data_IF_147060920687
#
_entry.id   IF_147060920687
#
_cell.length_a   1.000
_cell.length_b   1.000
_cell.length_c   1.000
_cell.angle_alpha   90.00
_cell.angle_beta   90.00
_cell.angle_gamma   90.00
#
_symmetry.space_group_name_H-M   'P 1'
#
loop_
_entity.id
_entity.type
_entity.pdbx_description
1 polymer ?
#
# COMPACT_ATOMS: atom_id res chain seq x y z
N UNK A 1 13.88 -26.80 62.10
CA UNK A 1 13.86 -27.86 61.07
C UNK A 1 12.98 -27.94 60.06
N UNK A 2 13.36 -26.83 59.72
CA UNK A 2 12.24 -26.80 58.53
C UNK A 2 11.58 -28.20 57.55
N UNK A 3 10.65 -28.58 57.69
CA UNK A 3 10.24 -29.91 56.96
C UNK A 3 10.36 -29.59 55.96
N UNK A 4 10.84 -30.76 54.80
CA UNK A 4 11.11 -31.64 53.68
C UNK A 4 10.09 -31.02 52.86
N UNK A 5 8.59 -31.28 53.32
CA UNK A 5 7.07 -30.90 52.47
C UNK A 5 7.36 -29.51 52.54
N UNK A 6 7.81 -28.48 53.43
CA UNK A 6 7.48 -27.18 52.94
C UNK A 6 8.78 -26.30 52.19
N UNK A 7 9.63 -26.81 51.94
CA UNK A 7 11.01 -26.87 51.05
C UNK A 7 10.61 -27.35 49.70
N UNK A 8 9.73 -28.35 49.31
CA UNK A 8 9.08 -28.75 48.10
C UNK A 8 8.10 -27.83 47.76
N UNK A 9 7.13 -27.06 48.60
CA UNK A 9 5.71 -26.21 48.41
C UNK A 9 6.42 -25.22 47.42
N UNK A 10 7.32 -24.31 48.90
CA UNK A 10 8.18 -23.26 48.19
C UNK A 10 9.29 -23.14 46.83
N UNK A 11 9.63 -24.29 46.27
CA UNK A 11 10.45 -24.15 45.05
C UNK A 11 9.16 -24.48 43.88
N UNK A 12 8.39 -25.17 44.23
CA UNK A 12 7.01 -25.69 42.96
C UNK A 12 5.84 -24.34 42.97
N UNK A 13 5.99 -23.74 43.74
CA UNK A 13 4.82 -22.65 43.37
C UNK A 13 5.63 -21.46 42.52
N UNK A 14 7.21 -21.09 42.51
CA UNK A 14 7.78 -20.26 42.21
C UNK A 14 8.50 -20.62 40.77
N UNK A 15 8.65 -22.15 40.77
CA UNK A 15 8.73 -22.40 39.27
C UNK A 15 7.50 -22.56 38.46
N UNK A 16 6.64 -23.28 38.63
CA UNK A 16 4.98 -23.09 37.77
C UNK A 16 4.58 -21.76 37.80
N UNK A 17 4.61 -20.43 38.46
CA UNK A 17 4.60 -19.43 38.22
C UNK A 17 5.20 -18.31 36.83
N UNK A 18 6.85 -18.93 37.36
CA UNK A 18 8.08 -18.54 36.26
C UNK A 18 7.94 -19.18 34.75
N UNK A 19 7.31 -20.70 35.06
CA UNK A 19 6.81 -21.08 33.67
C UNK A 19 5.48 -20.90 33.00
N UNK A 20 4.29 -20.29 33.91
CA UNK A 20 3.55 -19.87 33.21
C UNK A 20 3.18 -18.21 32.50
N UNK A 21 4.73 -17.64 33.25
CA UNK A 21 4.63 -16.28 32.23
C UNK A 21 5.32 -16.31 31.43
N UNK A 22 6.75 -17.56 30.92
CA UNK A 22 7.22 -17.54 30.11
C UNK A 22 6.44 -18.22 28.78
N UNK A 23 5.85 -19.08 29.47
CA UNK A 23 4.40 -19.74 28.26
C UNK A 23 3.64 -18.61 27.54
N UNK A 24 3.36 -18.14 28.56
CA UNK A 24 2.72 -16.99 28.10
C UNK A 24 3.47 -15.80 27.26
N UNK A 25 4.59 -15.54 27.67
CA UNK A 25 5.59 -14.13 26.99
C UNK A 25 5.74 -15.04 25.41
N UNK A 26 6.36 -16.30 25.38
CA UNK A 26 6.24 -17.11 24.26
C UNK A 26 5.11 -17.33 23.24
N UNK A 27 3.53 -17.23 23.69
CA UNK A 27 2.44 -17.24 23.03
C UNK A 27 2.46 -15.90 22.14
N UNK A 28 2.75 -14.81 23.33
CA UNK A 28 2.42 -13.70 22.39
C UNK A 28 3.34 -12.55 21.10
N UNK A 29 3.26 -12.93 20.16
CA UNK A 29 3.90 -12.44 19.30
C UNK A 29 2.96 -11.14 18.33
N UNK A 30 4.92 -10.37 17.88
CA UNK A 30 4.71 -9.33 17.11
C UNK A 30 5.17 -9.62 15.83
N UNK A 31 3.93 -9.58 14.91
CA UNK A 31 3.83 -10.01 13.47
C UNK A 31 3.96 -11.76 13.88
N UNK A 32 5.10 -12.37 13.13
CA UNK A 32 5.47 -13.97 13.31
C UNK A 32 6.28 -13.90 14.27
N UNK A 33 6.93 -12.85 14.77
CA UNK A 33 8.14 -12.86 15.87
C UNK A 33 8.08 -13.20 17.28
N UNK A 34 8.20 -14.08 17.88
CA UNK A 34 7.93 -14.56 19.30
C UNK A 34 8.21 -13.08 20.35
N UNK A 35 7.00 -12.77 20.63
CA UNK A 35 7.50 -11.56 21.78
C UNK A 35 9.03 -11.51 22.56
N UNK A 36 9.68 -12.55 23.39
CA UNK A 36 10.83 -12.48 23.87
C UNK A 36 12.20 -11.96 23.08
N UNK A 37 11.79 -13.13 21.48
CA UNK A 37 13.04 -12.83 20.56
C UNK A 37 13.09 -11.10 20.06
N UNK A 38 11.35 -11.07 19.60
CA UNK A 38 11.85 -9.30 19.12
C UNK A 38 12.38 -8.30 20.27
N UNK A 39 12.05 -8.71 21.43
CA UNK A 39 12.75 -7.85 22.35
C UNK A 39 14.36 -7.83 22.81
N UNK A 40 14.78 -9.39 22.10
CA UNK A 40 16.14 -9.32 22.54
C UNK A 40 16.74 -8.46 21.10
N UNK A 41 16.04 -8.70 20.16
CA UNK A 41 16.42 -8.06 18.68
C UNK A 41 16.62 -6.24 18.89
N UNK A 42 15.29 -6.29 19.10
CA UNK A 42 15.33 -5.03 19.71
C UNK A 42 16.54 -4.34 20.65
N UNK A 43 16.47 -4.78 21.44
CA UNK A 43 18.04 -4.59 23.09
C UNK A 43 19.47 -4.09 21.97
N UNK A 44 19.42 -5.53 21.19
CA UNK A 44 20.83 -5.76 20.54
C UNK A 44 20.54 -4.43 19.59
N UNK A 45 19.94 -4.28 18.73
CA UNK A 45 19.99 -2.92 17.86
C UNK A 45 20.34 -1.77 18.62
N UNK A 46 19.49 -1.14 19.60
CA UNK A 46 19.31 -0.06 20.79
C UNK A 46 20.47 -0.05 21.09
N UNK A 47 21.22 -1.22 21.98
CA UNK A 47 22.58 -1.20 21.88
C UNK A 47 23.57 -0.35 21.12
N UNK A 48 23.42 -1.14 19.88
CA UNK A 48 24.59 -1.03 19.01
C UNK A 48 24.18 -0.09 18.73
N UNK A 49 23.07 1.14 18.35
CA UNK A 49 23.41 2.04 18.31
C UNK A 49 23.68 3.46 19.64
N UNK A 50 23.40 3.15 20.46
CA UNK A 50 23.91 3.85 21.74
C UNK A 50 25.60 4.00 21.49
N UNK A 51 25.95 2.63 21.17
CA UNK A 51 27.35 2.86 21.57
C UNK A 51 27.93 3.23 20.23
N UNK A 52 27.16 3.97 18.95
CA UNK A 52 27.85 3.92 18.06
C UNK A 52 28.24 2.42 17.14
N UNK A 53 28.05 1.77 17.80
CA UNK A 53 28.63 0.04 16.62
C UNK A 53 27.49 -0.60 16.30
N UNK A 54 26.53 0.54 15.61
CA UNK A 54 25.91 0.36 14.36
C UNK A 54 26.16 -0.06 13.25
N UNK A 55 26.47 -0.98 11.80
CA UNK A 55 27.02 -0.58 10.77
C UNK A 55 26.42 0.81 10.04
N UNK A 56 26.77 1.56 9.44
CA UNK A 56 26.47 3.20 8.82
C UNK A 56 26.11 2.39 6.95
N UNK A 57 25.80 0.77 6.94
CA UNK A 57 25.86 0.64 5.61
C UNK A 57 24.19 -0.06 5.27
N UNK A 58 23.85 -0.85 4.52
CA UNK A 58 22.58 -1.47 3.96
C UNK A 58 22.00 -2.42 5.44
N UNK A 59 22.72 -2.81 6.27
CA UNK A 59 22.85 -4.22 7.07
C UNK A 59 22.34 -3.14 8.15
N UNK A 60 23.04 -2.48 8.72
CA UNK A 60 22.40 -0.81 9.97
C UNK A 60 21.09 -0.51 9.70
N UNK A 61 20.99 -0.21 8.50
CA UNK A 61 20.24 -0.12 7.82
C UNK A 61 18.32 -0.65 7.96
N UNK A 62 18.76 -1.72 7.17
CA UNK A 62 17.69 -3.26 7.26
C UNK A 62 17.17 -2.70 8.81
N UNK A 63 18.32 -3.45 9.72
CA UNK A 63 17.86 -3.85 11.30
C UNK A 63 16.97 -2.47 11.84
N UNK A 64 17.20 -1.24 11.53
CA UNK A 64 16.76 0.00 12.00
C UNK A 64 15.17 -0.20 11.34
N UNK A 65 14.60 -0.19 10.06
CA UNK A 65 13.67 -0.07 9.28
C UNK A 65 13.08 -1.15 9.84
N UNK A 66 13.53 -2.17 9.72
CA UNK A 66 12.67 -3.72 10.09
C UNK A 66 12.18 -4.15 11.35
N UNK A 67 13.15 -3.72 12.59
CA UNK A 67 12.66 -3.66 13.56
C UNK A 67 11.18 -2.95 14.17
N UNK A 68 11.48 -1.57 13.75
CA UNK A 68 10.53 -0.62 13.67
C UNK A 68 9.23 -0.82 12.99
N UNK A 69 9.36 -1.23 11.71
CA UNK A 69 8.39 -1.81 10.69
C UNK A 69 7.62 -2.79 11.21
N UNK A 70 8.05 -3.63 12.31
CA UNK A 70 7.12 -5.20 12.29
C UNK A 70 6.83 -4.63 13.94
N UNK A 71 7.16 -3.88 14.87
CA UNK A 71 6.55 -2.98 15.86
C UNK A 71 5.47 -2.25 15.47
N UNK A 72 5.60 -1.29 14.50
CA UNK A 72 4.33 -0.34 14.12
C UNK A 72 3.33 -0.71 13.01
N UNK A 73 3.73 -2.23 12.01
CA UNK A 73 2.67 -2.73 11.26
C UNK A 73 2.17 -3.87 12.18
N UNK A 74 2.67 -4.37 12.92
CA UNK A 74 1.21 -4.97 14.36
C UNK A 74 0.73 -4.33 15.34
N UNK A 75 1.24 -3.60 15.51
CA UNK A 75 0.53 -2.80 16.48
C UNK A 75 -0.89 -1.79 15.58
N UNK A 76 -0.51 -1.32 14.49
CA UNK A 76 -1.56 -0.97 13.49
C UNK A 76 -2.62 -1.96 13.32
N UNK A 77 -2.11 -3.26 13.28
CA UNK A 77 -3.10 -3.99 12.91
C UNK A 77 -4.03 -4.80 13.94
N UNK A 78 -3.49 -4.15 15.49
CA UNK A 78 -4.05 -4.66 16.74
C UNK A 78 -4.88 -3.30 16.91
N UNK A 79 -4.23 -2.36 16.63
CA UNK A 79 -5.28 -1.08 17.56
C UNK A 79 -6.74 -0.70 17.03
N UNK A 80 -7.87 -1.03 17.65
CA UNK A 80 -9.24 -0.96 17.08
C UNK A 80 -9.32 0.18 16.32
N UNK A 81 -10.06 0.66 15.07
CA UNK A 81 -10.26 1.64 14.43
C UNK A 81 -9.16 1.75 13.44
N UNK A 82 -7.99 1.81 14.14
CA UNK A 82 -6.54 2.41 12.83
C UNK A 82 -6.75 1.23 12.11
N UNK A 83 -6.39 -0.34 12.34
CA UNK A 83 -7.13 -1.21 11.47
C UNK A 83 -7.87 -1.35 10.21
N UNK A 84 -8.82 -0.65 10.61
CA UNK A 84 -9.61 -0.26 9.02
C UNK A 84 -9.75 0.92 8.50
N UNK A 85 -8.24 1.52 8.69
CA UNK A 85 -8.33 2.86 8.13
C UNK A 85 -6.75 2.81 7.43
N UNK A 86 -6.14 1.68 7.39
CA UNK A 86 -4.51 1.59 6.83
C UNK A 86 -3.82 2.00 8.21
N UNK A 87 -3.59 1.64 9.19
CA UNK A 87 -2.69 1.99 10.68
C UNK A 87 -1.67 2.11 10.76
N UNK A 88 -1.51 0.16 10.04
CA UNK A 88 0.00 -0.19 9.93
C UNK A 88 0.45 0.83 9.46
N UNK A 89 0.38 1.49 8.15
CA UNK A 89 1.24 2.25 7.07
C UNK A 89 1.00 4.10 7.72
N UNK A 90 0.32 3.92 8.57
CA UNK A 90 -0.28 5.69 8.98
C UNK A 90 0.66 5.37 10.45
N UNK A 91 0.86 4.38 11.07
CA UNK A 91 2.25 4.30 12.15
C UNK A 91 3.13 4.10 12.12
N UNK A 92 4.16 3.40 11.27
CA UNK A 92 5.36 3.23 9.92
C UNK A 92 5.53 4.58 9.47
N UNK A 93 4.42 5.03 8.98
CA UNK A 93 5.25 7.00 8.73
C UNK A 93 5.32 7.89 9.31
N UNK A 94 4.04 7.69 10.42
CA UNK A 94 4.34 9.33 11.34
C UNK A 94 4.70 8.68 12.68
N UNK A 95 4.86 7.65 13.26
CA UNK A 95 5.74 7.94 14.88
C UNK A 95 7.55 8.08 14.45
N UNK A 96 8.00 7.54 13.09
CA UNK A 96 9.40 7.19 13.21
C UNK A 96 9.77 9.21 12.37
N UNK A 97 8.64 9.13 11.66
CA UNK A 97 9.09 10.99 11.85
C UNK A 97 8.98 11.54 12.86
N UNK A 98 7.95 11.59 14.03
CA UNK A 98 7.73 11.87 14.89
C UNK A 98 9.27 12.02 15.75
N UNK A 99 8.97 10.78 16.57
CA UNK A 99 10.80 10.14 16.90
C UNK A 99 12.17 10.95 16.18
N UNK A 100 11.99 11.16 14.96
CA UNK A 100 13.52 12.24 14.38
C UNK A 100 13.06 13.24 14.88
N UNK A 101 12.00 14.19 14.88
CA UNK A 101 11.62 15.37 15.13
C UNK A 101 11.99 15.57 16.90
N UNK A 102 11.60 14.58 17.60
CA UNK A 102 12.04 14.44 18.88
C UNK A 102 13.71 14.45 19.87
N UNK A 103 14.32 13.48 18.54
CA UNK A 103 15.92 13.83 18.43
C UNK A 103 16.01 12.15 19.25
N UNK A 104 14.79 11.25 19.05
CA UNK A 104 15.46 10.05 19.57
C UNK A 104 16.39 9.48 18.85
N UNK A 105 16.71 9.66 17.41
CA UNK A 105 17.57 8.75 16.75
C UNK A 105 18.98 9.57 16.70
N UNK A 106 20.05 8.96 16.94
CA UNK A 106 21.35 9.84 17.09
C UNK A 106 21.76 9.48 15.17
N UNK A 107 22.92 10.23 15.58
CA UNK A 107 23.37 10.36 14.20
C UNK A 107 23.87 9.06 13.14
N UNK A 108 24.41 8.06 14.19
CA UNK A 108 24.90 6.73 13.48
C UNK A 108 23.35 5.97 13.32
N UNK A 109 21.93 5.80 13.58
CA UNK A 109 21.23 5.33 12.88
C UNK A 109 20.42 6.12 11.60
N UNK A 110 20.69 7.49 11.73
CA UNK A 110 20.18 8.14 10.59
C UNK A 110 20.58 8.22 9.66
N UNK A 111 22.12 7.90 9.81
CA UNK A 111 23.16 7.35 8.72
C UNK A 111 22.80 6.27 8.19
N UNK A 112 22.84 5.07 8.38
CA UNK A 112 22.38 3.73 8.58
C UNK A 112 21.40 3.78 7.83
N UNK A 113 20.23 4.39 7.71
CA UNK A 113 18.96 4.58 7.21
C UNK A 113 18.79 5.25 6.10
N UNK A 114 19.55 6.46 5.95
CA UNK A 114 20.16 7.19 4.56
C UNK A 114 21.02 6.34 3.56
N UNK A 115 21.95 5.39 4.28
CA UNK A 115 22.67 4.49 3.31
C UNK A 115 21.89 3.62 2.53
N UNK A 116 20.68 2.95 3.36
CA UNK A 116 19.88 2.39 2.67
C UNK A 116 18.55 3.13 1.69
N UNK A 117 18.53 3.54 1.96
CA UNK A 117 16.93 4.21 1.22
C UNK A 117 17.78 5.23 -0.07
N UNK A 118 18.94 5.76 0.28
CA UNK A 118 19.28 6.79 -0.45
C UNK A 118 20.47 6.22 -0.94
N UNK A 119 21.57 6.16 -0.61
CA UNK A 119 23.09 5.12 -1.42
C UNK A 119 22.30 3.62 -2.08
N UNK A 120 21.76 2.68 -1.11
CA UNK A 120 21.44 1.92 -1.90
C UNK A 120 20.10 1.69 -3.00
N UNK A 121 19.60 2.98 -2.92
CA UNK A 121 18.30 2.98 -3.72
C UNK A 121 16.90 2.15 -3.15
N UNK A 122 16.67 2.10 -1.91
CA UNK A 122 16.20 0.90 -1.50
C UNK A 122 14.21 0.99 -2.31
N UNK A 123 14.06 2.05 -2.35
CA UNK A 123 12.85 2.55 -2.73
C UNK A 123 12.60 2.13 -4.35
N UNK A 124 13.39 2.65 -4.76
CA UNK A 124 13.47 2.02 -6.10
C UNK A 124 13.54 0.24 -6.46
N UNK A 125 14.38 -0.19 -5.91
CA UNK A 125 13.86 -1.75 -5.69
C UNK A 125 12.96 -2.35 -5.13
N UNK A 126 12.36 -1.53 -4.36
CA UNK A 126 10.88 -1.75 -3.59
C UNK A 126 10.04 -1.80 -5.13
N UNK A 127 9.84 -0.49 -5.83
CA UNK A 127 9.14 -0.17 -6.69
C UNK A 127 8.98 -1.39 -7.73
N UNK A 128 10.27 -1.43 -7.88
CA UNK A 128 10.48 -2.51 -9.55
C UNK A 128 9.86 -3.80 -8.90
N UNK A 129 10.03 -4.44 -7.34
CA UNK A 129 9.89 -5.67 -7.28
C UNK A 129 8.45 -5.89 -7.37
N UNK A 130 7.32 -4.90 -6.96
CA UNK A 130 6.22 -4.47 -6.14
C UNK A 130 5.38 -4.04 -7.80
N UNK A 131 5.45 -3.29 -8.47
CA UNK A 131 5.12 -2.99 -9.60
C UNK A 131 5.15 -4.27 -10.96
N UNK A 132 6.21 -5.10 -10.99
CA UNK A 132 6.16 -5.79 -12.18
C UNK A 132 5.80 -7.00 -11.59
N UNK A 133 5.83 -7.39 -10.17
CA UNK A 133 5.06 -8.67 -9.62
C UNK A 133 4.03 -8.55 -9.61
N UNK A 134 3.05 -7.45 -9.67
CA UNK A 134 1.72 -7.52 -9.08
C UNK A 134 1.19 -7.23 -10.11
N UNK A 135 1.52 -7.03 -11.45
CA UNK A 135 1.07 -7.34 -12.71
C UNK A 135 1.15 -8.28 -13.86
N UNK A 136 2.43 -8.77 -13.57
CA UNK A 136 2.63 -10.26 -13.88
C UNK A 136 1.80 -11.51 -13.48
N UNK A 137 1.76 -11.15 -11.97
CA UNK A 137 0.90 -11.93 -10.90
C UNK A 137 -0.52 -12.22 -11.28
N UNK A 138 -1.07 -11.41 -11.81
CA UNK A 138 -2.91 -10.84 -12.63
C UNK A 138 -3.02 -12.53 -13.10
N UNK A 139 -4.03 -12.82 -13.03
CA UNK A 139 -4.49 -13.91 -14.32
C UNK A 139 -4.82 -12.87 -15.53
N UNK A 140 -4.63 -13.28 -16.66
CA UNK A 140 -4.89 -12.44 -18.38
C UNK A 140 -6.26 -12.47 -18.07
N UNK A 141 -7.07 -13.99 -18.04
CA UNK A 141 -8.35 -13.87 -17.71
C UNK A 141 -9.41 -12.94 -16.95
N UNK A 142 -8.54 -12.80 -15.75
CA UNK A 142 -9.00 -11.85 -14.84
C UNK A 142 -8.93 -10.54 -15.37
N UNK A 143 -7.66 -9.80 -15.71
CA UNK A 143 -7.54 -8.81 -16.14
C UNK A 143 -8.21 -8.61 -17.26
N UNK A 144 -8.24 -9.06 -18.54
CA UNK A 144 -8.97 -8.81 -19.69
C UNK A 144 -11.07 -8.77 -19.13
N UNK A 145 -11.34 -9.73 -18.03
CA UNK A 145 -12.88 -9.64 -18.00
C UNK A 145 -12.95 -8.13 -17.03
N UNK A 146 -12.23 -8.14 -16.07
CA UNK A 146 -12.29 -6.69 -14.81
C UNK A 146 -11.96 -5.72 -15.58
N UNK A 147 -11.23 -5.37 -16.54
CA UNK A 147 -10.67 -4.39 -17.18
C UNK A 147 -12.56 -4.01 -18.10
N UNK A 148 -12.54 -4.95 -19.15
CA UNK A 148 -13.84 -5.28 -19.56
C UNK A 148 -15.23 -3.86 -18.79
N UNK A 149 -15.57 -5.05 -17.86
CA UNK A 149 -16.53 -4.46 -16.77
C UNK A 149 -16.53 -3.64 -15.59
N UNK A 150 -15.15 -3.08 -15.40
CA UNK A 150 -14.82 -1.94 -14.55
C UNK A 150 -14.39 -0.70 -15.38
N UNK A 151 -13.79 -1.00 -16.22
CA UNK A 151 -13.48 0.50 -17.29
C UNK A 151 -14.54 1.64 -17.57
N UNK A 152 -15.55 1.32 -17.38
CA UNK A 152 -16.97 2.53 -18.14
C UNK A 152 -16.62 3.22 -16.46
N UNK A 153 -17.30 2.21 -15.23
CA UNK A 153 -17.35 2.86 -14.01
C UNK A 153 -15.83 3.59 -13.62
N UNK A 154 -14.57 2.92 -14.13
CA UNK A 154 -13.09 4.23 -13.28
C UNK A 154 -13.34 4.78 -14.07
N UNK A 155 -13.21 5.25 -15.25
CA UNK A 155 -12.96 6.31 -16.44
C UNK A 155 -13.58 7.55 -16.17
N UNK A 156 -14.94 7.15 -15.80
CA UNK A 156 -16.30 8.05 -15.43
C UNK A 156 -16.06 8.60 -14.31
N UNK A 157 -15.71 7.73 -13.14
CA UNK A 157 -15.52 7.93 -11.74
C UNK A 157 -13.95 9.15 -11.77
N UNK A 158 -13.01 8.66 -12.35
CA UNK A 158 -12.23 9.29 -12.49
C UNK A 158 -11.77 10.52 -13.55
N UNK A 159 -12.33 10.77 -13.99
CA UNK A 159 -12.93 11.87 -14.97
C UNK A 159 -13.93 12.78 -13.63
N UNK A 160 -14.71 12.46 -13.24
CA UNK A 160 -16.09 13.46 -12.46
C UNK A 160 -14.65 13.80 -10.95
N UNK A 161 -14.26 12.28 -10.76
CA UNK A 161 -13.79 12.72 -9.23
C UNK A 161 -12.62 14.25 -9.52
N UNK A 162 -12.39 13.90 -10.88
CA UNK A 162 -10.90 15.13 -11.37
C UNK A 162 -11.91 16.00 -11.39
N UNK A 163 -13.18 16.41 -11.82
CA UNK A 163 -13.84 17.93 -12.13
C UNK A 163 -14.20 17.99 -10.66
N UNK A 164 -14.70 17.47 -10.22
CA UNK A 164 -15.55 18.16 -8.65
C UNK A 164 -14.19 18.37 -7.91
N UNK A 165 -13.48 17.45 -7.61
CA UNK A 165 -11.83 17.70 -6.90
C UNK A 165 -10.94 18.91 -7.22
N UNK A 166 -10.91 19.42 -8.57
CA UNK A 166 -10.42 20.51 -8.78
C UNK A 166 -11.26 21.64 -8.73
N UNK A 167 -13.00 21.77 -8.96
CA UNK A 167 -13.75 22.72 -8.63
C UNK A 167 -13.76 23.14 -7.09
N UNK A 168 -13.90 21.94 -5.86
CA UNK A 168 -13.67 22.31 -4.90
C UNK A 168 -12.49 22.51 -4.24
N UNK A 169 -10.99 22.24 -4.81
CA UNK A 169 -10.15 22.83 -4.58
C UNK A 169 -9.71 24.59 -4.85
N UNK A 170 -10.21 24.86 -6.37
CA UNK A 170 -10.38 26.06 -6.29
C UNK A 170 -11.38 26.91 -5.42
N UNK A 171 -12.55 26.33 -5.19
CA UNK A 171 -13.03 27.29 -4.19
C UNK A 171 -12.26 27.08 -2.99
N UNK A 172 -11.51 26.43 -2.66
CA UNK A 172 -10.43 26.90 -1.19
C UNK A 172 -9.49 27.70 -1.55
N UNK A 173 -9.24 27.98 -2.81
CA UNK A 173 -7.60 28.83 -3.19
C UNK A 173 -6.99 28.04 -3.60
N UNK A 174 -7.11 26.72 -3.33
CA UNK A 174 -5.58 25.84 -4.12
C UNK A 174 -5.44 25.83 -5.39
N UNK A 175 -4.09 25.87 -5.93
CA UNK A 175 -3.89 25.90 -7.23
C UNK A 175 -4.07 24.81 -7.61
N UNK A 176 -4.66 24.82 -9.28
CA UNK A 176 -4.75 23.69 -10.20
C UNK A 176 -4.22 22.63 -10.25
N UNK A 177 -2.59 22.82 -10.20
CA UNK A 177 -1.37 22.02 -10.63
C UNK A 177 -1.24 21.43 -9.60
N UNK A 178 -1.15 21.98 -8.01
CA UNK A 178 -0.94 21.58 -6.69
C UNK A 178 -2.09 20.35 -6.34
N UNK A 179 -3.81 20.68 -6.63
CA UNK A 179 -4.88 20.23 -6.73
C UNK A 179 -4.78 18.49 -7.12
N UNK A 180 -4.13 18.67 -8.73
CA UNK A 180 -4.85 17.51 -9.51
C UNK A 180 -3.35 16.57 -8.99
N UNK A 181 -1.97 17.19 -9.26
CA UNK A 181 -0.93 16.23 -8.89
C UNK A 181 -0.88 15.62 -7.78
N UNK A 182 -1.15 16.59 -6.31
CA UNK A 182 -0.54 16.36 -5.23
C UNK A 182 -1.67 15.89 -4.14
N UNK A 183 -2.48 16.05 -4.79
CA UNK A 183 -4.24 15.48 -3.86
C UNK A 183 -4.97 14.61 -4.78
N UNK A 184 -5.37 14.99 -6.16
CA UNK A 184 -6.46 13.69 -6.92
C UNK A 184 -5.81 12.71 -6.89
N UNK A 185 -5.13 12.74 -8.29
CA UNK A 185 -3.80 12.15 -8.64
C UNK A 185 -3.43 10.86 -7.65
N UNK A 186 -3.22 11.65 -6.21
CA UNK A 186 -2.42 10.07 -5.25
C UNK A 186 -3.62 9.69 -4.60
N UNK A 187 -4.98 10.07 -4.99
CA UNK A 187 -6.03 9.59 -4.11
C UNK A 187 -6.23 8.20 -5.21
N UNK A 188 -6.63 8.39 -6.12
CA UNK A 188 -6.97 7.72 -7.49
C UNK A 188 -5.71 6.87 -8.01
N UNK A 189 -4.60 7.23 -7.88
CA UNK A 189 -3.52 6.15 -8.54
C UNK A 189 -3.44 5.11 -8.26
N UNK A 190 -4.19 4.32 -6.96
CA UNK A 190 -4.16 2.85 -6.67
C UNK A 190 -3.19 2.42 -5.26
N UNK A 191 -2.83 3.55 -4.88
CA UNK A 191 -2.27 3.48 -3.45
C UNK A 191 -0.62 4.08 -3.19
N UNK A 192 -0.52 3.51 -2.19
CA UNK A 192 1.11 4.03 -1.96
C UNK A 192 2.16 3.54 -3.05
N UNK A 193 2.06 1.82 -2.80
CA UNK A 193 3.14 1.29 -3.73
C UNK A 193 3.09 1.26 -5.19
N UNK A 194 1.75 1.15 -5.89
CA UNK A 194 1.24 0.85 -7.35
C UNK A 194 0.92 2.33 -7.72
N UNK A 195 0.68 3.36 -6.75
CA UNK A 195 0.39 4.96 -7.63
C UNK A 195 1.62 5.77 -6.69
N UNK A 196 1.73 5.84 -5.97
CA UNK A 196 2.58 7.20 -5.52
C UNK A 196 3.85 6.96 -5.94
N UNK A 197 4.20 5.72 -5.24
CA UNK A 197 5.78 5.52 -5.22
C UNK A 197 6.64 5.80 -7.08
N UNK A 198 5.59 5.09 -8.38
CA UNK A 198 5.65 5.29 -9.24
C UNK A 198 5.76 6.69 -10.36
N UNK A 199 4.57 7.19 -9.58
CA UNK A 199 4.05 8.74 -9.75
C UNK A 199 5.81 9.81 -9.33
N UNK A 200 6.09 9.48 -7.86
CA UNK A 200 7.08 10.10 -7.79
C UNK A 200 8.23 10.35 -8.49
N UNK A 201 8.78 9.09 -8.83
CA UNK A 201 9.83 9.13 -9.93
C UNK A 201 9.24 9.06 -10.85
N UNK A 202 8.59 9.27 -11.71
CA UNK A 202 7.94 9.84 -12.54
C UNK A 202 8.41 11.61 -12.50
N UNK A 203 7.82 11.96 -11.49
CA UNK A 203 8.03 13.61 -11.37
C UNK A 203 8.83 13.80 -10.83
N UNK A 204 10.04 13.47 -10.60
CA UNK A 204 11.21 13.47 -10.10
C UNK A 204 12.30 14.02 -11.53
N UNK A 205 11.90 12.36 -12.44
CA UNK A 205 12.21 12.98 -14.00
C UNK A 205 12.17 13.86 -14.65
N UNK A 206 10.87 14.40 -14.42
CA UNK A 206 10.46 15.78 -15.22
C UNK A 206 10.66 16.69 -14.42
N UNK A 207 10.61 17.38 -13.51
CA UNK A 207 11.03 18.16 -12.66
C UNK A 207 12.28 18.66 -11.97
N UNK A 208 13.13 17.14 -12.24
CA UNK A 208 14.83 17.11 -11.26
C UNK A 208 14.45 17.17 -9.99
N UNK A 209 13.69 16.81 -8.86
CA UNK A 209 13.22 17.44 -7.75
C UNK A 209 13.70 15.68 -7.06
N UNK A 210 14.15 15.44 -6.04
CA UNK A 210 13.72 14.44 -5.70
C UNK A 210 12.50 13.54 -5.21
N UNK A 211 12.91 12.37 -5.41
CA UNK A 211 11.40 11.61 -5.73
C UNK A 211 10.40 11.48 -4.25
N UNK A 212 11.74 11.32 -3.26
CA UNK A 212 11.05 11.16 -2.22
C UNK A 212 10.40 12.77 -1.53
N UNK A 213 10.67 13.72 -2.40
CA UNK A 213 9.75 15.14 -1.88
C UNK A 213 8.45 14.90 -2.55
N UNK A 214 8.23 14.21 -3.47
CA UNK A 214 7.02 13.83 -4.18
C UNK A 214 6.38 12.96 -2.91
N UNK A 215 7.27 11.63 -2.53
CA UNK A 215 6.23 10.62 -1.86
C UNK A 215 5.73 11.66 -0.39
N UNK A 216 6.71 12.66 0.33
CA UNK A 216 5.71 13.26 1.10
C UNK A 216 4.52 13.84 1.15
N UNK A 217 4.81 14.65 -0.20
CA UNK A 217 4.14 15.71 -0.35
C UNK A 217 2.59 14.77 -0.97
N UNK A 218 2.35 13.64 -1.48
CA UNK A 218 1.26 12.97 -2.34
C UNK A 218 0.45 11.99 -0.61
N UNK A 219 1.19 11.50 0.10
CA UNK A 219 1.11 10.42 1.01
C UNK A 219 -0.09 10.76 1.52
N UNK A 220 -0.01 12.24 2.40
CA UNK A 220 -1.59 12.62 3.35
C UNK A 220 -2.14 12.55 2.30
N UNK A 221 -2.47 12.67 1.13
CA UNK A 221 -3.72 12.85 0.07
C UNK A 221 -4.38 11.35 -0.09
N UNK A 222 -3.65 10.54 0.03
CA UNK A 222 -3.73 8.83 -0.22
C UNK A 222 -4.12 7.94 1.66
N UNK A 223 -3.59 8.92 2.39
CA UNK A 223 -3.97 8.00 3.49
C UNK A 223 -5.35 9.05 3.49
N UNK A 224 -5.79 10.03 3.81
CA UNK A 224 -6.98 10.91 3.46
C UNK A 224 -7.79 10.33 3.04
N UNK A 225 -7.86 10.45 2.06
CA UNK A 225 -8.82 9.08 0.76
C UNK A 225 -9.25 8.43 0.90
N UNK A 226 -7.99 7.11 1.91
CA UNK A 226 -8.20 5.98 2.21
C UNK A 226 -9.55 5.76 3.49
N UNK A 227 -9.26 6.79 4.46
CA UNK A 227 -10.16 6.78 5.60
C UNK A 227 -11.33 7.25 4.79
N UNK A 228 -11.56 8.04 4.23
CA UNK A 228 -12.87 8.55 3.69
C UNK A 228 -13.78 7.56 2.81
N UNK A 229 -12.67 6.62 2.21
CA UNK A 229 -13.22 5.73 1.53
C UNK A 229 -13.89 4.50 1.99
N UNK A 230 -13.29 3.93 3.47
CA UNK A 230 -13.11 3.12 3.88
C UNK A 230 -14.71 3.72 5.02
N UNK A 231 -15.21 4.82 5.09
CA UNK A 231 -16.13 5.27 5.90
C UNK A 231 -17.02 4.86 4.67
N UNK A 232 -17.14 5.47 3.73
CA UNK A 232 -18.23 6.01 2.77
C UNK A 232 -18.32 3.99 2.41
N UNK A 233 -17.72 3.29 2.05
CA UNK A 233 -18.03 2.14 1.79
C UNK A 233 -19.07 1.36 2.77
N UNK A 234 -18.78 1.52 4.16
CA UNK A 234 -19.88 1.47 5.40
C UNK A 234 -20.83 1.83 5.73
N UNK A 235 -20.88 3.72 4.87
CA UNK A 235 -22.58 3.67 4.39
C UNK A 235 -22.91 3.54 3.66
N UNK A 236 -22.30 2.87 2.42
CA UNK A 236 -22.68 2.17 1.25
C UNK A 236 -23.43 0.99 1.73
N UNK A 237 -22.50 0.32 2.56
CA UNK A 237 -23.52 -1.03 3.21
C UNK A 237 -24.49 -0.82 4.01
N UNK A 238 -24.79 0.20 4.42
CA UNK A 238 -25.96 0.49 5.65
C UNK A 238 -26.79 0.81 4.25
N UNK A 239 -27.01 1.29 2.83
CA UNK A 239 -27.43 1.54 2.23
C UNK A 239 -28.33 0.11 1.55
N UNK A 240 -26.99 -0.19 1.35
CA UNK A 240 -27.35 -1.80 0.71
C UNK A 240 -28.53 -2.99 2.02
N UNK A 241 -28.06 -2.40 3.07
CA UNK A 241 -28.86 -3.46 3.80
C UNK A 241 -30.77 -2.81 3.64
N UNK A 242 -30.61 -1.59 3.80
CA UNK A 242 -31.78 -1.13 4.07
C UNK A 242 -32.69 -1.49 2.40
N UNK A 243 -32.23 -1.14 1.38
CA UNK A 243 -32.46 -1.37 -0.23
C UNK A 243 -31.95 -2.97 -0.72
N UNK A 244 -32.18 -3.67 -0.33
CA UNK A 244 -31.98 -4.73 -1.10
C UNK A 244 -31.48 -4.67 -2.66
N UNK A 245 -32.75 -3.93 -2.67
CA UNK A 245 -32.63 -4.24 -4.65
C UNK A 245 -31.63 -3.07 -4.85
N UNK A 246 -30.61 -2.43 -4.47
CA UNK A 246 -29.59 -1.84 -5.19
C UNK A 246 -28.32 -2.39 -4.57
N UNK A 247 -27.84 -3.48 -3.65
CA UNK A 247 -26.96 -4.90 -3.16
C UNK A 247 -27.13 -5.66 -3.53
N UNK A 248 -26.28 -6.59 -4.06
CA UNK A 248 -26.12 -8.20 -4.85
C UNK A 248 -25.12 -8.81 -3.77
N UNK A 249 -25.11 -8.14 -2.56
CA UNK A 249 -24.61 -8.21 -1.29
C UNK A 249 -22.63 -9.20 -1.60
N UNK A 250 -22.31 -8.27 -2.34
CA UNK A 250 -20.77 -9.16 -2.17
C UNK A 250 -20.79 -9.71 -3.88
N UNK A 251 -22.07 -9.81 -4.50
CA UNK A 251 -22.09 -9.56 -6.05
C UNK A 251 -22.35 -8.08 -6.88
N UNK A 252 -21.20 -8.60 -8.12
CA UNK A 252 -21.22 -7.08 -8.65
C UNK A 252 -22.22 -7.23 -10.00
N UNK A 253 -22.40 -8.22 -10.74
CA UNK A 253 -23.31 -8.07 -11.51
C UNK A 253 -24.50 -8.86 -11.72
N UNK A 254 -25.48 -8.58 -11.89
CA UNK A 254 -26.68 -9.37 -12.07
C UNK A 254 -27.48 -10.84 -12.54
N UNK A 255 -26.36 -10.70 -12.92
CA UNK A 255 -26.25 -12.52 -14.22
C UNK A 255 -24.95 -13.33 -13.32
N UNK A 256 -25.03 -14.24 -13.54
CA UNK A 256 -24.67 -15.60 -12.57
C UNK A 256 -22.73 -16.00 -12.78
N UNK A 257 -21.95 -14.67 -14.08
CA UNK A 257 -20.73 -15.55 -14.42
C UNK A 257 -19.74 -14.80 -13.13
N UNK A 258 -20.16 -14.11 -12.04
CA UNK A 258 -19.20 -13.61 -10.78
C UNK A 258 -18.55 -14.89 -9.96
N UNK A 259 -19.15 -16.07 -10.28
CA UNK A 259 -18.60 -17.41 -9.68
C UNK A 259 -17.13 -17.79 -9.84
N UNK A 260 -17.07 -17.39 -11.69
CA UNK A 260 -15.99 -17.88 -12.38
C UNK A 260 -14.72 -16.63 -11.96
N UNK A 261 -14.92 -15.78 -11.54
CA UNK A 261 -14.23 -14.50 -11.25
C UNK A 261 -13.87 -15.14 -9.22
N UNK A 262 -14.37 -15.32 -8.51
CA UNK A 262 -14.24 -15.61 -7.48
C UNK A 262 -13.95 -17.09 -7.02
N UNK A 263 -13.57 -17.72 -8.16
CA UNK A 263 -13.26 -19.65 -7.88
C UNK A 263 -11.77 -19.05 -7.99
N UNK A 264 -10.75 -18.18 -8.89
CA UNK A 264 -9.79 -18.09 -9.00
C UNK A 264 -9.36 -17.54 -8.06
N UNK A 265 -9.47 -17.15 -6.76
CA UNK A 265 -8.81 -16.68 -5.64
C UNK A 265 -8.02 -17.79 -5.03
N UNK A 266 -8.27 -19.10 -5.18
CA UNK A 266 -7.42 -20.02 -5.00
C UNK A 266 -5.88 -20.51 -4.97
N UNK A 267 -5.13 -19.80 -5.72
CA UNK A 267 -3.88 -19.68 -5.98
C UNK A 267 -2.82 -19.86 -4.64
N UNK A 268 -3.43 -19.14 -3.86
CA UNK A 268 -2.94 -18.81 -2.67
C UNK A 268 -2.01 -20.08 -1.74
N UNK A 269 -2.47 -21.63 -2.14
CA UNK A 269 -2.39 -22.53 -1.92
C UNK A 269 -0.91 -23.50 -2.52
N UNK A 270 -0.25 -22.45 -3.43
CA UNK A 270 0.95 -23.13 -4.37
C UNK A 270 2.23 -22.57 -3.70
N UNK A 271 2.96 -23.95 -3.12
CA UNK A 271 3.99 -23.94 -2.78
C UNK A 271 5.31 -22.85 -3.27
N UNK A 272 5.62 -21.87 -2.21
CA UNK A 272 6.78 -21.15 -2.78
C UNK A 272 7.90 -21.51 -3.33
N UNK A 273 8.63 -21.15 -4.08
CA UNK A 273 9.59 -21.58 -4.89
C UNK A 273 10.65 -20.09 -5.33
N UNK A 274 11.63 -21.12 -3.92
CA UNK A 274 12.42 -19.58 -4.39
C UNK A 274 13.12 -19.49 -5.66
N UNK A 275 13.68 -20.46 -5.88
CA UNK A 275 14.35 -20.46 -7.44
C UNK A 275 13.15 -19.65 -8.30
N UNK A 276 12.11 -19.51 -8.68
CA UNK A 276 11.01 -18.70 -9.61
C UNK A 276 11.28 -17.55 -8.53
N UNK A 277 11.62 -17.23 -7.33
CA UNK A 277 11.38 -16.13 -7.25
C UNK A 277 12.02 -15.39 -7.39
N UNK A 278 13.86 -15.87 -7.65
CA UNK A 278 14.86 -15.50 -7.69
C UNK A 278 14.98 -14.62 -9.42
N UNK A 279 14.17 -16.04 -10.07
CA UNK A 279 14.14 -15.24 -11.48
C UNK A 279 13.17 -14.37 -11.62
N UNK A 280 12.12 -15.00 -11.05
CA UNK A 280 11.25 -13.00 -10.39
C UNK A 280 11.87 -11.59 -10.22
N UNK A 281 12.96 -11.84 -9.63
CA UNK A 281 13.77 -10.36 -9.24
C UNK A 281 14.47 -10.02 -10.44
N UNK A 282 15.63 -11.21 -11.13
CA UNK A 282 15.34 -10.85 -12.04
C UNK A 282 15.00 -9.83 -12.89
N UNK A 283 13.52 -10.27 -13.48
CA UNK A 283 12.80 -10.12 -14.21
C UNK A 283 12.48 -8.45 -14.05
N UNK A 284 12.03 -8.07 -12.87
CA UNK A 284 11.88 -7.19 -11.71
C UNK A 284 12.99 -5.76 -12.17
N UNK A 285 14.49 -6.00 -12.14
CA UNK A 285 15.38 -5.13 -12.40
C UNK A 285 15.36 -5.18 -13.61
N UNK A 286 15.12 -6.34 -14.19
CA UNK A 286 15.15 -5.84 -15.64
C UNK A 286 14.28 -5.34 -16.34
N UNK A 287 13.21 -5.16 -16.15
CA UNK A 287 11.69 -4.23 -16.33
C UNK A 287 12.36 -3.04 -16.26
N UNK A 288 12.95 -2.56 -15.19
CA UNK A 288 13.54 -1.17 -14.65
C UNK A 288 14.26 -0.76 -15.06
N UNK A 289 15.72 -1.79 -15.60
CA UNK A 289 16.74 -1.09 -16.30
C UNK A 289 16.35 -0.70 -17.66
N UNK A 290 15.36 -1.44 -18.15
CA UNK A 290 14.75 -1.57 -19.64
C UNK A 290 14.15 -0.07 -19.31
N UNK A 291 13.23 0.27 -18.55
CA UNK A 291 12.43 1.26 -18.09
C UNK A 291 13.20 2.48 -18.65
N UNK A 292 14.33 2.84 -17.69
CA UNK A 292 15.79 3.48 -17.76
C UNK A 292 16.56 3.56 -18.72
N UNK A 293 16.59 2.80 -19.59
CA UNK A 293 17.37 2.73 -20.80
C UNK A 293 16.58 3.80 -21.95
N UNK A 294 15.47 3.10 -22.04
CA UNK A 294 14.20 3.36 -22.98
C UNK A 294 13.39 5.11 -22.77
N UNK A 295 14.01 5.57 -21.44
CA UNK A 295 13.78 6.47 -21.26
C UNK A 295 14.75 7.62 -21.94
N UNK A 296 15.65 6.80 -22.18
CA UNK A 296 16.75 7.78 -22.52
C UNK A 296 16.73 8.10 -24.45
N UNK A 297 16.18 7.30 -24.72
CA UNK A 297 15.61 7.56 -26.51
C UNK A 297 13.83 8.06 -26.78
N UNK A 298 13.42 7.18 -25.75
CA UNK A 298 12.06 7.89 -26.00
C UNK A 298 11.29 9.08 -24.65
N UNK A 299 11.84 9.43 -24.09
CA UNK A 299 11.61 10.66 -23.60
C UNK A 299 10.52 10.87 -22.27
N UNK A 300 9.83 9.15 -22.19
CA UNK A 300 9.17 8.96 -21.35
C UNK A 300 9.60 8.33 -20.01
N UNK A 301 9.38 9.10 -19.18
CA UNK A 301 9.50 8.50 -17.51
C UNK A 301 9.81 6.77 -17.11
N UNK A 302 10.86 6.28 -16.88
CA UNK A 302 11.33 4.74 -17.29
C UNK A 302 10.28 3.84 -16.02
N UNK A 303 9.80 4.47 -15.65
CA UNK A 303 8.57 3.72 -14.50
C UNK A 303 7.13 3.43 -15.38
N UNK A 304 6.81 4.74 -16.10
CA UNK A 304 5.85 4.24 -16.93
C UNK A 304 6.15 3.31 -18.13
N UNK A 305 7.18 3.64 -19.03
CA UNK A 305 7.49 2.38 -19.79
C UNK A 305 7.75 1.01 -18.96
N UNK A 306 8.32 0.60 -17.91
CA UNK A 306 7.82 -0.21 -17.20
C UNK A 306 6.61 -1.13 -16.72
N UNK A 307 5.86 -0.16 -16.80
CA UNK A 307 4.09 -0.72 -16.38
C UNK A 307 3.98 -0.72 -17.65
N UNK A 308 4.20 0.20 -18.81
CA UNK A 308 3.69 -0.40 -19.99
C UNK A 308 4.22 -1.82 -20.61
N UNK A 309 5.24 -2.34 -20.55
CA UNK A 309 6.25 -3.56 -21.05
C UNK A 309 5.54 -4.72 -19.64
N UNK A 310 5.30 -4.51 -18.92
CA UNK A 310 4.46 -5.31 -17.69
C UNK A 310 3.89 -6.02 -18.55
N UNK A 311 2.98 -5.21 -18.51
CA UNK A 311 1.24 -5.21 -19.14
C UNK A 311 1.36 -5.28 -20.48
N UNK A 312 2.16 -5.08 -21.12
CA UNK A 312 2.10 -5.39 -22.67
C UNK A 312 2.53 -7.16 -22.70
N UNK A 313 3.76 -7.23 -22.08
CA UNK A 313 3.88 -8.84 -21.94
C UNK A 313 2.86 -9.58 -21.09
N UNK A 314 2.28 -9.33 -20.33
CA UNK A 314 1.17 -9.98 -19.64
C UNK A 314 -0.12 -10.64 -20.18
N UNK A 315 -0.64 -9.26 -21.18
CA UNK A 315 -1.94 -9.10 -22.17
C UNK A 315 -1.34 -10.36 -23.15
N UNK A 316 -0.06 -10.05 -24.12
CA UNK A 316 0.00 -11.31 -24.88
C UNK A 316 0.66 -12.50 -24.57
N UNK A 317 0.41 -12.42 -23.34
CA UNK A 317 0.69 -13.75 -22.78
C UNK A 317 2.32 -14.45 -23.37
N UNK A 318 3.20 -13.17 -23.38
CA UNK A 318 4.58 -13.70 -23.96
C UNK A 318 5.64 -14.18 -22.66
N UNK A 319 5.44 -14.14 -21.48
CA UNK A 319 5.89 -14.95 -20.64
C UNK A 319 5.70 -16.26 -20.19
N UNK A 320 6.33 -17.11 -19.92
CA UNK A 320 5.75 -18.48 -19.51
C UNK A 320 5.34 -18.58 -17.82
N UNK A 321 4.26 -19.19 -17.70
CA UNK A 321 3.26 -18.95 -17.03
C UNK A 321 4.23 -19.48 -15.54
N UNK A 322 5.55 -20.30 -15.32
CA UNK A 322 6.44 -19.89 -14.28
C UNK A 322 7.09 -18.78 -13.73
N UNK A 323 7.47 -18.28 -14.85
CA UNK A 323 7.79 -17.13 -14.80
C UNK A 323 7.05 -15.76 -13.94
N UNK A 324 6.04 -15.97 -14.78
CA UNK A 324 5.14 -14.94 -13.69
C UNK A 324 4.77 -15.19 -12.38
N UNK A 325 4.44 -16.33 -11.96
CA UNK A 325 4.22 -16.89 -10.61
C UNK A 325 5.52 -16.71 -10.33
N UNK A 326 6.80 -16.85 -10.47
CA UNK A 326 8.08 -16.17 -9.50
C UNK A 326 7.72 -14.76 -9.60
N UNK A 327 7.61 -14.04 -10.17
CA UNK A 327 7.31 -12.36 -10.07
C UNK A 327 6.45 -12.40 -9.02
N UNK A 328 5.45 -12.66 -9.19
CA UNK A 328 4.11 -12.74 -8.23
C UNK A 328 4.49 -13.09 -6.90
N UNK A 329 5.05 -14.59 -6.73
CA UNK A 329 6.01 -14.74 -4.95
C UNK A 329 6.58 -13.43 -5.04
N UNK A 330 7.74 -13.13 -5.76
CA UNK A 330 8.00 -11.59 -5.06
C UNK A 330 7.59 -10.84 -4.56
N UNK A 331 6.61 -10.40 -5.50
CA UNK A 331 5.11 -9.54 -5.31
C UNK A 331 5.17 -9.59 -3.91
N UNK A 332 4.35 -10.89 -3.65
CA UNK A 332 3.92 -11.10 -2.30
C UNK A 332 5.06 -11.21 -1.16
N UNK A 333 5.83 -11.38 -1.22
CA UNK A 333 7.00 -11.40 -0.60
C UNK A 333 7.47 -9.83 -0.29
N UNK A 334 7.85 -9.18 -1.05
CA UNK A 334 7.74 -7.69 -1.08
C UNK A 334 7.04 -6.92 -0.13
N UNK A 335 5.85 -7.33 -0.57
CA UNK A 335 4.57 -6.41 -0.12
C UNK A 335 4.42 -6.57 1.41
N UNK A 336 4.48 -8.01 1.81
CA UNK A 336 3.93 -8.28 3.02
C UNK A 336 5.16 -7.94 3.88
N UNK A 337 6.34 -8.34 3.50
CA UNK A 337 7.48 -8.16 4.19
C UNK A 337 8.30 -6.98 4.48
N UNK A 338 8.10 -6.32 3.39
CA UNK A 338 9.10 -4.99 3.17
C UNK A 338 7.84 -3.39 3.16
N UNK A 339 6.95 -3.72 3.24
CA UNK A 339 5.88 -2.37 3.17
C UNK A 339 6.47 -1.35 4.36
N UNK A 340 5.82 -2.29 5.33
CA UNK A 340 5.68 -1.47 6.98
C UNK A 340 7.76 -1.35 7.21
N UNK A 341 8.77 -1.86 6.98
CA UNK A 341 10.32 -1.21 7.08
C UNK A 341 10.14 0.15 5.98
N UNK A 342 9.68 -0.17 4.75
CA UNK A 342 9.68 1.14 4.01
C UNK A 342 9.14 2.19 4.06
N UNK A 343 7.95 2.26 4.94
CA UNK A 343 7.01 2.98 5.16
C UNK A 343 7.86 4.15 6.74
N UNK A 344 8.72 3.04 7.24
CA UNK A 344 9.66 3.64 8.57
C UNK A 344 10.92 4.57 7.55
N UNK A 345 11.17 4.04 6.63
CA UNK A 345 12.41 4.59 6.33
C UNK A 345 12.10 5.98 5.80
N UNK A 346 10.86 6.14 4.77
CA UNK A 346 10.33 7.20 4.64
C UNK A 346 10.19 8.41 5.47
N UNK A 347 9.09 7.46 6.93
CA UNK A 347 8.92 8.31 7.63
C UNK A 347 10.06 9.60 8.20
N UNK A 348 11.25 8.44 8.52
CA UNK A 348 12.24 8.82 8.72
C UNK A 348 12.83 10.02 8.51
N UNK A 349 13.04 10.16 6.77
CA UNK A 349 13.75 10.91 6.04
C UNK A 349 13.10 11.83 5.26
N UNK A 350 11.77 11.48 5.09
CA UNK A 350 11.07 11.96 3.63
C UNK A 350 9.88 12.98 4.53
N UNK A 351 9.60 12.70 5.97
CA UNK A 351 8.29 13.09 6.12
C UNK A 351 8.67 14.23 7.21
N UNK A 352 9.08 15.55 7.43
CA UNK A 352 9.12 16.57 8.77
C UNK A 352 7.29 16.70 9.05
N UNK A 353 7.46 15.97 10.08
CA UNK A 353 6.42 16.35 11.07
C UNK A 353 5.57 17.76 10.63
N UNK A 354 6.73 18.68 10.70
CA UNK A 354 5.88 20.12 10.97
C UNK A 354 5.08 20.04 9.14
N UNK A 355 5.52 19.56 8.11
CA UNK A 355 5.29 19.86 7.04
C UNK A 355 4.14 19.37 6.86
N UNK A 356 3.60 18.07 7.24
CA UNK A 356 2.49 17.25 7.10
C UNK A 356 1.55 18.01 8.18
N UNK A 357 1.47 18.88 9.39
CA UNK A 357 0.97 19.20 9.80
C UNK A 357 0.17 20.08 9.28
N UNK A 358 1.16 21.26 8.47
CA UNK A 358 0.76 22.41 7.40
C UNK A 358 0.31 21.97 6.58
N UNK A 359 0.44 20.93 5.75
CA UNK A 359 -0.50 20.38 4.34
C UNK A 359 -2.06 19.76 4.34
N UNK A 360 -2.43 19.38 6.03
CA UNK A 360 -3.57 18.99 6.39
C UNK A 360 -4.40 19.79 6.88
N UNK A 361 -5.50 20.53 6.30
CA UNK A 361 -6.10 21.29 7.13
C UNK A 361 -7.71 20.81 7.09
N UNK A 362 -8.44 21.96 7.37
CA UNK A 362 -10.46 21.18 7.08
C UNK A 362 -10.45 22.04 5.85
N UNK A 363 -9.43 22.25 4.81
CA UNK A 363 -10.29 22.68 3.68
C UNK A 363 -9.55 21.51 2.63
N UNK A 364 -8.36 20.76 2.89
CA UNK A 364 -7.61 20.14 2.34
C UNK A 364 -8.40 18.63 2.31
N UNK A 365 -8.70 18.19 3.98
CA UNK A 365 -9.62 17.04 3.68
C UNK A 365 -11.24 17.37 3.23
N UNK A 366 -11.73 18.25 2.92
CA UNK A 366 -12.77 18.34 2.19
C UNK A 366 -12.47 18.30 0.90
N UNK A 367 -11.62 19.28 0.25
CA UNK A 367 -10.97 18.65 -0.96
C UNK A 367 -10.66 17.18 -1.06
N UNK A 368 -10.09 16.07 -0.50
CA UNK A 368 -9.76 14.67 -0.60
C UNK A 368 -11.57 14.29 -0.62
N UNK A 369 -11.88 14.46 0.17
CA UNK A 369 -13.99 14.07 0.27
C UNK A 369 -14.60 14.24 -0.85
N UNK A 370 -14.20 15.39 -1.42
CA UNK A 370 -14.91 15.71 -2.71
C UNK A 370 -14.71 14.64 -3.56
N UNK A 371 -13.26 14.14 -3.49
CA UNK A 371 -12.88 13.03 -5.08
C UNK A 371 -13.81 12.01 -4.66
N UNK A 372 -13.15 11.42 -3.44
CA UNK A 372 -13.83 9.84 -3.02
C UNK A 372 -14.95 10.14 -2.95
N UNK A 373 -15.87 10.85 -2.67
CA UNK A 373 -17.38 10.63 -3.10
C UNK A 373 -17.67 10.91 -4.17
N UNK A 374 -17.62 11.49 -4.52
CA UNK A 374 -17.91 11.36 -6.12
C UNK A 374 -17.24 10.68 -7.17
N UNK A 375 -15.93 9.72 -6.68
CA UNK A 375 -15.56 8.38 -7.61
C UNK A 375 -16.74 7.44 -6.98
N UNK A 376 -16.72 6.94 -5.58
CA UNK A 376 -17.88 5.76 -4.86
C UNK A 376 -19.49 6.78 -5.63
N UNK A 377 -19.98 7.64 -5.46
CA UNK A 377 -20.99 8.25 -5.99
C UNK A 377 -21.46 7.99 -8.11
N UNK A 378 -20.20 8.06 -8.66
CA UNK A 378 -20.31 7.81 -9.75
C UNK A 378 -20.16 6.26 -10.68
N UNK A 379 -19.24 5.44 -9.23
CA UNK A 379 -19.38 4.09 -9.41
C UNK A 379 -20.83 3.44 -9.00
N UNK A 380 -21.88 4.04 -8.31
CA UNK A 380 -23.34 4.00 -8.27
C UNK A 380 -24.03 4.48 -9.16
N UNK A 381 -24.29 5.15 -9.83
CA UNK A 381 -24.78 5.33 -10.80
C UNK A 381 -24.05 4.65 -12.03
N UNK A 382 -22.90 4.42 -12.33
CA UNK A 382 -23.12 4.11 -13.66
C UNK A 382 -22.55 2.52 -13.37
N UNK A 383 -22.60 1.73 -12.15
CA UNK A 383 -23.62 0.66 -12.12
C UNK A 383 -24.54 0.18 -12.13
N UNK A 384 -25.44 1.28 -12.01
CA UNK A 384 -27.04 0.86 -12.26
C UNK A 384 -27.29 1.20 -13.28
N UNK A 385 -26.78 1.88 -14.38
CA UNK A 385 -27.05 1.99 -15.70
C UNK A 385 -25.99 1.03 -16.81
N UNK A 386 -24.72 0.15 -15.86
CA UNK A 386 -24.78 -0.84 -16.43
C UNK A 386 -25.53 -2.46 -16.27
N UNK A 387 -26.28 -2.32 -15.60
CA UNK A 387 -27.08 -3.39 -14.90
C UNK A 387 -26.23 -4.22 -13.92
N UNK A 388 -25.23 -3.56 -13.19
CA UNK A 388 -24.66 -4.20 -12.38
C UNK A 388 -25.37 -4.00 -11.03
N UNK A 389 -25.34 -4.52 -9.77
CA UNK A 389 -25.52 -3.92 -8.65
C UNK A 389 -24.87 -2.76 -7.86
N UNK A 390 -25.81 -1.53 -7.55
CA UNK A 390 -25.26 -0.15 -7.52
C UNK A 390 -24.47 0.28 -6.41
N UNK A 391 -24.81 -0.63 -4.86
CA UNK A 391 -24.03 -0.26 -4.36
C UNK A 391 -22.66 -0.90 -4.30
N UNK A 392 -22.27 -2.43 -4.64
CA UNK A 392 -21.19 -3.46 -5.00
C UNK A 392 -20.22 -2.30 -5.90
N UNK A 393 -21.23 -1.99 -7.01
CA UNK A 393 -20.06 -1.40 -8.27
C UNK A 393 -19.37 -0.15 -7.24
N UNK A 394 -20.39 0.69 -6.35
CA UNK A 394 -19.93 1.82 -5.65
C UNK A 394 -18.61 1.59 -4.90
N UNK A 395 -19.14 0.71 -4.12
CA UNK A 395 -17.25 -0.19 -3.37
C UNK A 395 -16.42 -0.50 -4.02
N UNK A 396 -16.39 -1.19 -4.77
CA UNK A 396 -15.36 -1.45 -5.70
C UNK A 396 -14.80 -0.51 -6.58
N UNK A 397 -15.34 0.60 -7.71
CA UNK A 397 -15.07 1.49 -7.78
C UNK A 397 -14.12 2.50 -6.58
N UNK A 398 -14.91 2.39 -5.53
CA UNK A 398 -13.80 3.39 -3.97
C UNK A 398 -12.68 2.81 -3.88
N UNK A 399 -13.09 1.90 -3.71
CA UNK A 399 -11.03 0.29 -3.94
C UNK A 399 -10.00 1.51 -4.45
N UNK A 400 -10.70 1.93 -5.61
CA UNK A 400 -9.67 3.28 -6.50
C UNK A 400 -8.70 3.97 -5.74
N UNK A 401 -9.49 4.63 -4.73
CA UNK A 401 -9.11 5.43 -3.94
C UNK A 401 -8.74 4.91 -2.77
N UNK A 402 -7.94 3.51 -2.32
CA UNK A 402 -7.52 3.27 -1.46
C UNK A 402 -5.75 3.03 -1.28
N UNK A 403 -5.85 2.63 -0.43
CA UNK A 403 -4.06 2.16 -0.16
C UNK A 403 -3.52 1.27 -1.24
N UNK A 404 -4.27 1.17 -2.27
CA UNK A 404 -3.40 -0.34 -2.80
C UNK A 404 -4.38 -1.50 -2.14
N UNK A 405 -3.94 -2.55 -2.41
CA UNK A 405 -4.27 -3.85 -1.72
C UNK A 405 -4.77 -3.91 -0.45
N UNK A 406 -4.17 -3.23 0.72
CA UNK A 406 -4.24 -3.11 2.07
C UNK A 406 -5.57 -1.99 2.00
N UNK A 407 -5.59 -1.54 1.28
CA UNK A 407 -6.82 -0.04 1.49
C UNK A 407 -8.07 -0.77 0.65
N UNK A 408 -8.13 -1.80 -0.15
CA UNK A 408 -8.60 -3.01 -0.85
C UNK A 408 -9.55 -3.75 0.38
N UNK A 409 -8.38 -4.25 1.11
CA UNK A 409 -8.96 -4.78 2.43
C UNK A 409 -9.53 -4.55 3.24
N UNK A 410 -9.15 -2.86 3.90
CA UNK A 410 -10.04 -2.09 4.84
C UNK A 410 -11.47 -2.23 4.36
N UNK A 411 -11.56 -1.52 3.03
CA UNK A 411 -12.81 -1.27 2.19
C UNK A 411 -13.94 -2.11 2.03
N UNK A 412 -13.38 -3.48 1.52
CA UNK A 412 -14.24 -4.31 1.68
C UNK A 412 -14.50 -4.95 2.75
N UNK A 413 -13.62 -5.07 4.17
CA UNK A 413 -14.20 -5.34 5.25
C UNK A 413 -14.86 -4.76 5.92
N UNK A 414 -14.72 -3.09 5.95
CA UNK A 414 -15.76 -2.38 6.36
C UNK A 414 -16.88 -2.57 5.59
N UNK A 415 -17.21 -2.65 4.61
CA UNK A 415 -18.34 -3.07 3.74
C UNK A 415 -18.97 -4.70 3.95
N UNK A 416 -18.07 -5.57 4.50
CA UNK A 416 -18.97 -6.79 4.38
C UNK A 416 -18.88 -7.29 2.93
N UNK A 417 -18.10 -6.99 2.03
CA UNK A 417 -17.88 -7.48 0.77
C UNK A 417 -16.65 -7.95 0.41
N UNK A 418 -15.91 -9.08 0.80
CA UNK A 418 -14.38 -9.53 0.90
C UNK A 418 -14.64 -10.33 -0.34
N UNK A 419 -15.81 -11.13 -0.70
CA UNK A 419 -16.33 -11.63 -2.36
C UNK A 419 -15.99 -10.71 -3.50
N UNK A 420 -15.94 -9.63 -3.02
CA UNK A 420 -15.85 -8.39 -4.16
C UNK A 420 -13.72 -8.44 -4.76
N UNK A 421 -13.10 -8.77 -3.67
CA UNK A 421 -11.97 -8.87 -4.18
C UNK A 421 -11.14 -8.98 -5.16
N UNK A 422 -11.41 -9.96 -6.03
CA UNK A 422 -10.74 -10.09 -7.12
C UNK A 422 -11.19 -8.35 -8.26
N UNK A 423 -12.56 -8.02 -8.10
CA UNK A 423 -13.05 -6.64 -8.68
C UNK A 423 -12.13 -5.33 -8.11
N UNK A 424 -12.38 -5.22 -7.15
CA UNK A 424 -11.25 -4.10 -6.30
C UNK A 424 -10.15 -4.61 -6.43
N UNK A 425 -9.17 -5.45 -6.75
CA UNK A 425 -7.99 -5.68 -7.65
C UNK A 425 -7.62 -5.06 -8.60
N UNK A 426 -8.63 -5.52 -9.44
CA UNK A 426 -8.87 -4.97 -11.02
C UNK A 426 -8.90 -3.50 -10.94
N UNK A 427 -10.10 -2.99 -9.89
CA UNK A 427 -10.01 -1.47 -10.04
C UNK A 427 -8.57 -0.21 -9.68
N UNK A 428 -8.04 -1.14 -8.46
CA UNK A 428 -7.00 -0.76 -7.93
C UNK A 428 -5.73 -0.66 -8.72
N UNK A 429 -5.34 -1.94 -9.27
CA UNK A 429 -4.46 -1.93 -10.15
C UNK A 429 -4.59 -1.13 -11.69
N UNK A 430 -5.25 -1.90 -12.29
CA UNK A 430 -5.68 -1.32 -14.04
C UNK A 430 -5.78 0.34 -13.80
N UNK A 431 -6.79 0.63 -12.63
CA UNK A 431 -7.38 1.99 -12.73
C UNK A 431 -5.81 3.04 -12.19
N UNK A 432 -5.42 2.14 -11.41
CA UNK A 432 -3.98 2.87 -10.68
C UNK A 432 -2.65 3.43 -11.87
N UNK A 433 -2.85 2.00 -12.37
CA UNK A 433 -1.47 2.25 -13.52
C UNK A 433 -1.88 2.78 -14.48
N UNK A 434 -3.01 3.25 -15.07
CA UNK A 434 -4.08 4.37 -15.42
C UNK A 434 -4.00 5.56 -15.76
N UNK A 435 -4.12 5.55 -14.28
CA UNK A 435 -3.75 6.89 -13.78
C UNK A 435 -2.82 7.87 -13.42
N UNK A 436 -2.01 7.10 -13.29
CA UNK A 436 0.21 6.81 -13.32
C UNK A 436 0.35 7.53 -14.60
N UNK A 437 -0.10 6.84 -15.51
CA UNK A 437 0.13 7.23 -17.04
C UNK A 437 0.05 8.30 -17.31
N UNK A 438 -1.73 8.36 -17.42
CA UNK A 438 -2.47 9.60 -17.67
C UNK A 438 -1.69 11.22 -17.03
N UNK A 439 -1.36 11.11 -15.76
CA UNK A 439 -0.47 12.11 -14.67
C UNK A 439 0.56 12.27 -15.06
N UNK A 440 1.24 11.47 -15.36
CA UNK A 440 2.81 11.38 -15.97
C UNK A 440 3.03 11.95 -17.30
N UNK A 441 1.84 11.99 -18.24
CA UNK A 441 1.89 12.87 -19.54
C UNK A 441 1.38 14.14 -18.85
N UNK A 442 0.41 14.41 -18.40
CA UNK A 442 -0.27 15.47 -17.88
C UNK A 442 0.54 16.47 -17.64
N UNK A 443 1.85 15.96 -16.32
CA UNK A 443 2.50 16.75 -15.86
C UNK A 443 4.07 17.24 -17.03
N UNK A 444 4.21 16.58 -17.64
CA UNK A 444 5.18 16.81 -18.78
C UNK A 444 4.59 17.39 -19.80
N UNK A 445 3.53 17.91 -20.25
CA UNK A 445 2.68 18.91 -21.10
C UNK A 445 2.65 20.02 -20.25
N UNK A 446 2.37 20.42 -18.72
CA UNK A 446 2.75 21.28 -18.05
C UNK A 446 3.56 21.85 -17.21
N UNK A 447 4.67 21.40 -17.40
CA UNK A 447 5.98 21.24 -16.53
C UNK A 447 6.75 22.29 -17.68
#
# INVERSE_FOLDING_TARGET
>A
MISKSEMKALTIDGVEKDGRIWSKLTHMKLGVIPLPLYITLAVIIFIASVYNALPADMIGGFAIIMILGVLFGDLGMKIPILKDIGGPAILALLIPSTLVFLGVFNTTSMNAVTTLMKTSNFLYFYISCLVVGSILGMKSKVLIQGFTRMFIPLIVGTLTAVIVGLLVGMLFGYEIKHTLFYIIVPIIGGGIGEGILPLSIAYSSILGESAESFVAQMIPAAVIGNIIAVVTAGLMMRLGEKKKSLSGDGTLVKASDDKEMAADTNDDNKKVDFSLMGAGLLIACTFFIFGDLAHKFIGIPGPVIMILLATLIKCLQLMPNKMEQGAHQLYKFISTSLTWPLMVGLGMLYIPLEEVVKIVSPAYIVVCASVVITMIGSGFFVGKLMKMYPVDAAIVTGCHSGLGGTGDVAILSASKRMSLMPFAQVATRLGGVSTVIAATFLMKLLS
#
